data_IF_073062662190
#
_entry.id   IF_073062662190
#
_cell.length_a   1.000
_cell.length_b   1.000
_cell.length_c   1.000
_cell.angle_alpha   90.00
_cell.angle_beta   90.00
_cell.angle_gamma   90.00
#
_symmetry.space_group_name_H-M   'P 1'
#
loop_
_entity.id
_entity.type
_entity.pdbx_description
1 polymer ?
#
# COMPACT_ATOMS: atom_id res chain seq x y z
N UNK A 1 -23.25 10.01 -11.66
CA UNK A 1 -22.39 9.36 -11.23
C UNK A 1 -21.66 10.90 -10.54
N UNK A 2 -20.95 10.44 -9.19
CA UNK A 2 -20.30 11.16 -7.97
C UNK A 2 -19.24 11.07 -8.45
N UNK A 3 -18.83 11.72 -7.55
CA UNK A 3 -17.13 12.11 -7.36
C UNK A 3 -16.54 10.71 -6.22
N UNK A 4 -15.87 9.73 -6.33
CA UNK A 4 -15.37 8.96 -5.86
C UNK A 4 -13.67 8.86 -5.59
N UNK A 5 -13.42 9.17 -4.23
CA UNK A 5 -12.24 10.16 -3.46
C UNK A 5 -11.08 8.16 -3.47
N UNK A 6 -10.35 7.98 -3.26
CA UNK A 6 -9.77 6.82 -2.81
C UNK A 6 -9.28 7.09 -1.84
N UNK A 7 -9.95 5.99 -1.36
CA UNK A 7 -9.45 5.53 0.44
C UNK A 7 -8.35 4.78 0.89
N UNK A 8 -7.67 5.56 1.36
CA UNK A 8 -6.26 4.67 1.92
C UNK A 8 -5.79 4.43 3.60
N UNK A 9 -7.41 4.02 3.90
CA UNK A 9 -7.54 4.12 5.88
C UNK A 9 -6.56 2.85 5.82
N UNK A 10 -7.01 1.64 4.99
CA UNK A 10 -6.78 0.15 4.53
C UNK A 10 -5.05 0.04 4.56
N UNK A 11 -4.25 1.16 4.18
CA UNK A 11 -2.94 0.98 3.86
C UNK A 11 -1.84 1.43 4.54
N UNK A 12 -0.69 0.02 4.54
CA UNK A 12 0.68 0.88 5.46
C UNK A 12 1.25 2.01 4.98
N UNK A 13 1.75 3.04 5.79
CA UNK A 13 2.77 3.97 5.30
C UNK A 13 3.94 2.97 4.79
N UNK A 14 4.37 3.61 4.06
CA UNK A 14 5.82 3.43 3.13
C UNK A 14 6.95 4.38 2.69
N UNK A 15 8.07 3.71 2.47
CA UNK A 15 8.99 5.13 1.97
C UNK A 15 8.10 5.30 0.47
N UNK A 16 7.96 6.43 0.06
CA UNK A 16 7.02 7.00 -1.16
C UNK A 16 8.47 7.93 -1.66
N UNK A 17 8.69 7.63 -2.95
CA UNK A 17 9.41 8.77 -3.75
C UNK A 17 8.33 9.11 -4.98
N UNK A 18 8.95 9.90 -5.10
CA UNK A 18 8.17 10.69 -6.95
C UNK A 18 9.40 11.39 -7.42
N UNK A 19 10.33 11.11 -9.03
CA UNK A 19 10.63 12.25 -9.92
C UNK A 19 9.83 12.60 -10.66
N UNK A 20 9.94 13.93 -10.95
CA UNK A 20 9.36 14.71 -12.00
C UNK A 20 10.17 15.73 -13.08
N UNK A 21 9.81 15.84 -14.16
CA UNK A 21 11.00 17.06 -15.01
C UNK A 21 9.95 17.39 -15.74
N UNK A 22 10.16 18.90 -16.58
CA UNK A 22 9.83 19.66 -17.29
C UNK A 22 10.55 20.54 -17.54
N UNK A 23 10.33 21.50 -18.93
CA UNK A 23 11.08 22.50 -19.94
C UNK A 23 10.27 23.75 -19.88
N UNK A 24 10.49 24.97 -19.53
CA UNK A 24 10.23 26.14 -20.65
C UNK A 24 11.02 26.70 -21.46
N UNK A 25 10.71 26.69 -22.69
CA UNK A 25 11.72 27.21 -23.88
C UNK A 25 11.90 28.72 -23.97
N UNK A 26 12.72 29.34 -24.02
CA UNK A 26 12.81 30.90 -23.60
C UNK A 26 13.51 30.89 -25.27
N UNK A 27 13.27 32.52 -25.43
CA UNK A 27 14.49 33.21 -26.38
C UNK A 27 15.79 32.92 -26.31
N UNK A 28 16.48 33.56 -27.03
CA UNK A 28 17.79 33.73 -26.86
C UNK A 28 18.41 35.09 -25.93
N UNK A 29 17.70 35.87 -26.18
CA UNK A 29 17.77 37.32 -25.56
C UNK A 29 17.41 36.97 -24.11
N UNK A 30 16.23 36.14 -23.86
CA UNK A 30 15.85 35.56 -22.24
C UNK A 30 17.12 35.18 -21.29
N UNK A 31 18.01 34.03 -22.34
CA UNK A 31 18.42 33.27 -21.75
C UNK A 31 20.23 33.80 -21.37
N UNK A 32 20.39 35.04 -22.42
CA UNK A 32 21.30 35.99 -22.10
C UNK A 32 21.40 37.13 -21.19
N UNK A 33 19.80 37.36 -20.76
CA UNK A 33 19.35 38.05 -19.70
C UNK A 33 19.63 37.44 -18.50
N UNK A 34 19.15 35.96 -18.41
CA UNK A 34 19.08 34.92 -17.32
C UNK A 34 20.85 34.95 -16.99
N UNK A 35 21.46 34.56 -17.76
CA UNK A 35 23.00 34.41 -17.67
C UNK A 35 23.53 35.93 -17.06
N UNK A 36 23.36 36.76 -17.64
CA UNK A 36 23.89 38.19 -17.38
C UNK A 36 23.66 38.40 -15.93
N UNK A 37 22.69 37.98 -14.96
CA UNK A 37 21.62 38.64 -14.16
C UNK A 37 20.83 39.83 -14.12
N UNK A 38 20.36 39.87 -15.44
CA UNK A 38 19.96 41.34 -15.69
C UNK A 38 18.62 41.16 -15.77
N UNK A 39 17.70 40.59 -15.03
CA UNK A 39 16.27 39.57 -14.53
C UNK A 39 15.92 41.29 -13.91
N UNK A 40 14.76 42.27 -14.07
CA UNK A 40 14.66 43.23 -12.55
C UNK A 40 13.87 42.37 -11.70
N UNK A 41 13.74 41.29 -11.94
CA UNK A 41 12.89 40.51 -10.17
C UNK A 41 13.69 40.25 -9.66
N UNK A 42 15.13 40.03 -10.29
CA UNK A 42 15.94 39.53 -9.40
C UNK A 42 16.41 37.84 -9.66
N UNK A 43 17.01 36.99 -8.94
CA UNK A 43 17.57 35.45 -10.04
C UNK A 43 16.24 34.24 -10.01
N UNK A 44 16.35 34.69 -11.58
CA UNK A 44 15.14 33.37 -12.09
C UNK A 44 15.11 32.12 -11.51
N UNK A 45 16.52 31.65 -11.37
CA UNK A 45 16.61 30.31 -11.33
C UNK A 45 16.36 29.97 -9.82
N UNK A 46 16.64 30.74 -8.82
CA UNK A 46 16.30 30.77 -7.19
C UNK A 46 15.36 30.87 -6.90
N UNK A 47 14.57 31.79 -7.65
CA UNK A 47 13.28 32.12 -6.53
C UNK A 47 12.11 30.94 -7.94
N UNK A 48 13.12 30.23 -9.09
CA UNK A 48 12.21 29.54 -9.47
C UNK A 48 12.19 27.82 -8.68
N UNK A 49 13.35 27.77 -8.55
CA UNK A 49 13.16 26.70 -7.16
C UNK A 49 12.35 26.81 -5.84
N UNK A 50 12.55 28.00 -5.21
CA UNK A 50 11.27 28.16 -4.22
C UNK A 50 9.82 27.97 -4.86
N UNK A 51 9.17 28.47 -5.91
CA UNK A 51 8.42 28.56 -6.55
C UNK A 51 8.23 26.76 -6.30
N UNK A 52 9.03 25.97 -6.73
CA UNK A 52 8.36 24.54 -6.75
C UNK A 52 8.59 23.82 -5.40
N UNK A 53 9.32 24.79 -4.47
CA UNK A 53 9.28 23.87 -3.20
C UNK A 53 7.90 24.31 -2.61
N UNK A 54 7.27 25.37 -2.53
CA UNK A 54 6.01 25.93 -2.45
C UNK A 54 4.84 25.18 -3.02
N UNK A 55 5.05 25.09 -4.38
CA UNK A 55 4.22 24.31 -5.10
C UNK A 55 4.09 22.83 -4.81
N UNK A 56 5.08 22.39 -4.06
CA UNK A 56 5.07 20.66 -3.91
C UNK A 56 4.00 20.71 -2.44
N UNK A 57 4.30 21.75 -1.34
CA UNK A 57 3.80 22.09 -0.48
C UNK A 57 2.49 22.30 0.28
N UNK A 58 2.16 22.31 -1.21
CA UNK A 58 0.61 23.09 -1.48
C UNK A 58 -0.45 22.45 -2.67
N UNK A 59 0.39 21.36 -2.80
CA UNK A 59 -0.73 20.18 -3.97
C UNK A 59 -1.71 20.08 -3.27
N UNK A 60 -2.20 19.79 -2.13
CA UNK A 60 -3.89 19.04 -1.48
C UNK A 60 -4.30 20.78 -1.45
N UNK A 61 -3.82 21.71 -1.52
CA UNK A 61 -4.75 23.30 -1.75
C UNK A 61 -5.61 23.47 -3.46
N UNK A 62 -4.53 22.42 -3.96
CA UNK A 62 -4.63 23.03 -5.79
C UNK A 62 -5.64 21.71 -6.32
N UNK A 63 -5.45 20.50 -5.70
CA UNK A 63 -6.30 19.37 -6.33
C UNK A 63 -7.20 19.05 -5.58
N UNK A 64 -7.52 18.95 -5.76
CA UNK A 64 -9.18 18.17 -4.93
C UNK A 64 -9.35 17.15 -4.66
N UNK A 65 -8.70 16.16 -5.12
CA UNK A 65 -8.44 14.89 -4.75
C UNK A 65 -7.32 14.09 -4.14
N UNK A 66 -6.40 14.92 -4.14
CA UNK A 66 -5.00 14.77 -3.11
C UNK A 66 -5.52 14.63 -1.93
N UNK A 67 -4.66 13.75 -1.10
CA UNK A 67 -4.43 13.69 0.05
C UNK A 67 -3.32 14.46 1.06
N UNK A 68 -4.03 15.27 1.94
CA UNK A 68 -2.58 16.11 2.76
C UNK A 68 -1.76 15.01 3.44
N UNK A 69 -0.68 14.99 2.34
CA UNK A 69 0.40 14.08 2.49
C UNK A 69 1.50 15.31 3.26
N UNK A 70 2.26 15.04 4.21
CA UNK A 70 3.18 14.99 5.28
C UNK A 70 4.84 14.52 4.32
N UNK A 71 4.98 15.89 3.35
CA UNK A 71 6.29 15.55 3.37
C UNK A 71 7.49 15.75 3.92
N UNK A 72 8.22 14.69 3.49
CA UNK A 72 9.71 14.78 4.57
C UNK A 72 11.09 15.47 3.80
N UNK A 73 11.08 15.02 2.34
CA UNK A 73 11.78 15.58 1.66
C UNK A 73 11.53 16.35 0.00
N UNK A 74 11.75 17.61 -0.36
CA UNK A 74 11.53 18.16 -1.45
C UNK A 74 13.03 18.46 -1.97
N UNK A 75 13.12 18.20 -3.30
CA UNK A 75 14.10 19.00 -3.58
C UNK A 75 13.87 19.40 -5.40
N UNK A 76 14.28 20.83 -5.50
CA UNK A 76 14.03 21.27 -6.84
C UNK A 76 15.04 21.79 -7.38
N UNK A 77 15.56 21.37 -8.32
CA UNK A 77 16.23 22.26 -9.46
C UNK A 77 16.38 22.74 -10.59
N UNK A 78 16.73 23.85 -10.52
CA UNK A 78 16.20 24.19 -11.83
C UNK A 78 17.96 24.88 -12.50
N UNK A 79 18.17 24.16 -13.93
CA UNK A 79 18.85 24.72 -14.68
C UNK A 79 18.86 25.49 -15.94
N UNK A 80 19.81 26.58 -16.12
CA UNK A 80 19.41 26.85 -17.57
C UNK A 80 20.35 26.27 -18.42
N UNK A 81 19.62 26.05 -19.79
CA UNK A 81 20.22 25.22 -20.99
C UNK A 81 20.03 26.22 -22.04
N UNK A 82 20.80 26.01 -22.99
CA UNK A 82 20.64 26.60 -24.50
C UNK A 82 19.50 27.47 -25.11
N UNK A 83 18.57 26.39 -25.14
CA UNK A 83 17.02 26.55 -25.29
C UNK A 83 16.10 27.08 -24.59
N UNK A 84 16.78 27.17 -22.99
CA UNK A 84 15.40 27.41 -21.80
C UNK A 84 16.02 26.85 -20.34
N UNK A 85 15.13 26.82 -19.83
CA UNK A 85 15.41 26.14 -18.35
C UNK A 85 14.79 25.03 -18.13
N UNK A 86 15.57 23.78 -17.70
CA UNK A 86 14.95 22.33 -17.46
C UNK A 86 14.81 22.69 -15.79
N UNK A 87 13.93 21.57 -15.11
CA UNK A 87 13.72 21.79 -14.06
C UNK A 87 12.99 20.18 -13.86
N UNK A 88 13.98 19.68 -13.12
CA UNK A 88 13.88 18.28 -11.62
C UNK A 88 13.21 18.77 -10.82
N UNK A 89 11.96 17.55 -10.07
CA UNK A 89 11.79 17.42 -8.69
C UNK A 89 11.65 16.24 -7.89
N UNK A 90 12.38 16.09 -7.00
CA UNK A 90 12.28 14.66 -5.87
C UNK A 90 11.90 14.88 -5.18
N UNK A 91 10.55 13.94 -4.98
CA UNK A 91 9.94 14.48 -3.70
C UNK A 91 9.58 12.77 -2.69
N UNK A 92 9.64 13.15 -1.37
CA UNK A 92 9.75 11.23 -0.73
C UNK A 92 9.05 12.22 0.88
N UNK A 93 8.06 11.09 1.08
CA UNK A 93 7.62 11.18 2.10
C UNK A 93 7.63 9.15 3.22
N UNK A 94 6.85 9.16 4.12
CA UNK A 94 6.40 7.92 4.44
C UNK A 94 4.92 8.25 4.35
N UNK A 95 4.02 7.67 3.87
CA UNK A 95 2.95 8.00 3.67
C UNK A 95 2.09 6.58 2.75
N UNK A 96 1.22 6.38 3.25
CA UNK A 96 -0.38 5.29 2.75
C UNK A 96 -0.33 5.36 1.13
N UNK A 97 -0.41 6.77 0.38
CA UNK A 97 -0.64 7.18 -1.06
C UNK A 97 0.66 8.02 -1.29
N UNK A 98 0.77 8.27 -2.49
CA UNK A 98 2.47 8.55 -3.33
C UNK A 98 2.30 9.73 -3.09
N UNK A 99 3.47 10.32 -3.45
CA UNK A 99 3.89 11.51 -4.27
C UNK A 99 4.11 12.54 -5.59
N UNK A 100 3.45 11.36 -6.31
CA UNK A 100 3.38 11.88 -7.76
C UNK A 100 2.69 13.58 -8.12
N UNK A 101 2.31 13.63 -7.56
CA UNK A 101 1.26 15.15 -7.80
C UNK A 101 1.96 16.06 -7.22
N UNK A 102 2.62 16.33 -6.21
CA UNK A 102 3.75 16.96 -5.32
C UNK A 102 4.54 17.22 -5.64
N UNK A 103 5.34 16.10 -6.54
CA UNK A 103 6.64 16.46 -7.99
C UNK A 103 6.10 16.86 -8.80
N UNK A 104 4.74 16.31 -9.30
CA UNK A 104 4.14 17.39 -10.84
C UNK A 104 4.23 18.64 -10.46
N UNK A 105 3.79 18.87 -9.06
CA UNK A 105 3.07 20.70 -9.18
C UNK A 105 4.19 21.15 -8.64
N UNK A 106 5.45 20.90 -7.97
CA UNK A 106 6.85 21.24 -7.41
C UNK A 106 7.50 21.82 -9.43
N UNK A 107 7.43 20.64 -10.37
CA UNK A 107 8.07 21.02 -11.74
C UNK A 107 6.94 22.44 -12.82
N UNK A 108 5.87 22.02 -12.08
CA UNK A 108 4.90 23.24 -12.41
C UNK A 108 4.86 24.65 -12.08
N UNK A 109 4.85 24.47 -10.54
CA UNK A 109 4.80 25.93 -10.15
C UNK A 109 6.86 26.27 -10.22
N UNK A 110 7.84 26.01 -10.21
CA UNK A 110 8.71 26.11 -10.78
C UNK A 110 8.99 26.66 -12.11
N UNK A 111 8.60 26.44 -13.53
CA UNK A 111 7.81 26.73 -14.30
C UNK A 111 7.16 27.81 -15.14
N UNK A 112 6.08 27.76 -14.02
CA UNK A 112 5.79 29.02 -14.26
C UNK A 112 5.92 30.23 -13.38
N UNK A 113 6.86 30.06 -12.47
CA UNK A 113 7.66 31.65 -12.26
C UNK A 113 8.68 31.91 -13.48
N UNK A 114 9.43 31.07 -13.69
CA UNK A 114 10.29 31.31 -14.77
C UNK A 114 9.37 32.28 -15.97
N UNK A 115 7.99 31.58 -16.63
CA UNK A 115 7.15 32.69 -17.33
C UNK A 115 6.64 33.78 -16.54
N UNK A 116 6.28 34.03 -15.43
CA UNK A 116 6.20 35.09 -14.82
C UNK A 116 7.02 36.07 -14.45
N UNK A 117 8.06 35.82 -14.21
CA UNK A 117 9.44 36.58 -14.66
C UNK A 117 10.02 36.91 -15.68
N UNK A 118 9.48 36.89 -16.76
CA UNK A 118 10.25 36.92 -17.78
C UNK A 118 9.16 37.28 -18.85
N UNK A 119 7.66 37.05 -18.74
CA UNK A 119 6.65 37.37 -19.40
C UNK A 119 6.57 38.67 -20.46
N UNK A 120 7.59 39.76 -19.79
CA UNK A 120 7.57 40.97 -20.25
C UNK A 120 8.90 41.64 -21.10
N UNK A 121 9.65 40.27 -21.36
CA UNK A 121 11.01 40.26 -22.34
C UNK A 121 10.54 39.19 -23.48
N UNK A 122 9.75 38.06 -22.75
CA UNK A 122 9.63 36.78 -24.03
C UNK A 122 8.18 36.83 -23.90
N UNK A 123 7.50 36.70 -25.19
CA UNK A 123 6.27 36.42 -25.72
C UNK A 123 6.11 35.05 -26.40
N UNK A 124 7.36 34.55 -26.59
CA UNK A 124 6.82 33.07 -27.28
C UNK A 124 7.35 32.05 -26.26
N UNK A 125 7.32 32.08 -25.31
CA UNK A 125 8.16 30.90 -24.27
C UNK A 125 7.00 29.78 -23.99
N UNK A 126 7.20 28.74 -24.12
CA UNK A 126 6.31 27.42 -24.17
C UNK A 126 6.93 26.16 -22.98
N UNK A 127 5.77 25.85 -21.67
CA UNK A 127 6.29 25.11 -21.12
C UNK A 127 6.05 23.85 -21.87
N UNK A 128 6.62 22.93 -22.04
CA UNK A 128 6.97 21.51 -22.44
C UNK A 128 7.47 19.97 -20.99
N UNK A 129 6.58 18.75 -21.52
CA UNK A 129 7.18 18.03 -21.30
C UNK A 129 7.39 17.76 -19.31
N UNK A 130 6.24 18.33 -19.26
CA UNK A 130 6.06 18.24 -17.66
C UNK A 130 5.54 16.24 -17.55
N UNK A 131 6.60 15.80 -16.82
CA UNK A 131 5.86 14.58 -16.68
C UNK A 131 6.06 14.03 -15.56
N UNK A 132 5.95 12.50 -14.86
CA UNK A 132 6.59 11.78 -14.35
C UNK A 132 8.07 10.87 -14.74
N UNK A 133 8.79 11.08 -14.00
CA UNK A 133 10.14 10.42 -14.86
C UNK A 133 10.23 8.69 -13.83
N UNK A 134 9.99 8.70 -12.25
CA UNK A 134 9.85 7.76 -11.95
C UNK A 134 9.18 7.70 -10.42
N UNK A 135 8.79 6.71 -10.46
CA UNK A 135 8.00 6.64 -8.61
C UNK A 135 8.40 5.15 -7.41
N UNK A 136 8.44 5.38 -6.59
CA UNK A 136 8.91 3.97 -5.84
C UNK A 136 7.82 4.40 -4.54
N UNK A 137 7.45 2.86 -4.16
CA UNK A 137 6.69 2.66 -2.87
C UNK A 137 5.79 1.81 -2.90
N UNK A 138 5.27 1.86 -1.71
CA UNK A 138 3.82 1.20 -1.48
C UNK A 138 3.49 -0.32 -2.83
N UNK A 139 1.87 -0.54 -2.61
CA UNK A 139 1.80 -1.42 -2.69
C UNK A 139 2.40 -2.38 -4.05
N UNK A 140 2.78 -1.25 -4.82
CA UNK A 140 3.19 -1.86 -6.23
C UNK A 140 4.61 -2.39 -6.90
N UNK A 141 5.36 -2.11 -5.48
CA UNK A 141 6.74 -2.11 -5.35
C UNK A 141 6.68 -4.25 -4.49
N UNK A 142 5.81 -4.73 -3.94
CA UNK A 142 5.44 -5.93 -3.49
C UNK A 142 4.21 -6.93 -3.24
N UNK A 143 2.96 -6.35 -3.84
CA UNK A 143 2.11 -7.04 -3.54
C UNK A 143 1.92 -7.87 -4.59
N UNK A 144 1.78 -9.12 -4.78
CA UNK A 144 1.30 -9.53 -5.46
C UNK A 144 -0.06 -10.63 -5.03
N UNK A 145 -1.23 -11.00 -5.96
CA UNK A 145 -2.32 -11.45 -5.84
C UNK A 145 -2.49 -12.69 -5.28
N UNK A 146 -3.24 -13.92 -5.11
CA UNK A 146 -3.47 -14.61 -4.45
C UNK A 146 -3.88 -15.98 -5.99
N UNK A 147 -3.79 -14.95 -7.56
CA UNK A 147 -4.08 -16.48 -8.59
C UNK A 147 -2.91 -17.42 -8.63
N UNK A 148 -3.34 -18.43 -8.89
CA UNK A 148 -2.84 -19.81 -8.79
C UNK A 148 -2.28 -20.19 -7.66
N UNK A 149 -3.09 -20.14 -6.63
CA UNK A 149 -3.19 -20.55 -4.89
C UNK A 149 -4.64 -21.17 -4.85
N UNK A 150 -4.47 -22.34 -4.30
CA UNK A 150 -5.35 -23.35 -3.42
C UNK A 150 -5.45 -22.86 -2.07
N UNK A 151 -6.40 -22.40 -1.51
CA UNK A 151 -6.77 -21.78 -0.53
C UNK A 151 -8.27 -22.75 0.13
N UNK A 152 -7.59 -22.63 1.78
CA UNK A 152 -9.06 -23.33 2.43
C UNK A 152 -9.47 -22.54 3.41
N UNK A 153 -10.86 -22.18 3.73
CA UNK A 153 -11.63 -21.56 4.45
C UNK A 153 -12.25 -22.44 5.62
N UNK A 154 -11.49 -22.30 7.15
CA UNK A 154 -12.11 -22.96 8.13
C UNK A 154 -12.50 -22.08 8.92
N UNK A 155 -14.31 -22.32 9.34
CA UNK A 155 -14.92 -21.62 10.32
C UNK A 155 -15.25 -22.12 11.89
N UNK A 156 -14.80 -21.63 13.08
CA UNK A 156 -14.57 -22.00 14.03
C UNK A 156 -15.55 -21.45 15.00
N UNK A 157 -16.97 -22.23 15.26
CA UNK A 157 -17.93 -21.39 15.64
C UNK A 157 -19.03 -22.80 16.17
N UNK A 158 -19.16 -22.79 17.40
CA UNK A 158 -19.96 -24.06 17.90
C UNK A 158 -21.31 -23.57 17.24
N UNK A 159 -22.14 -22.36 17.44
CA UNK A 159 -23.40 -22.18 17.28
C UNK A 159 -23.95 -22.48 15.32
N UNK A 160 -22.81 -22.09 14.74
CA UNK A 160 -22.38 -22.53 13.01
C UNK A 160 -22.70 -24.16 13.06
N UNK A 161 -21.41 -24.51 13.35
CA UNK A 161 -21.80 -25.97 13.69
C UNK A 161 -23.21 -26.80 14.07
N UNK A 162 -23.61 -25.99 14.86
CA UNK A 162 -25.30 -27.06 15.26
C UNK A 162 -26.32 -26.28 14.31
N UNK A 163 -25.53 -25.49 13.11
CA UNK A 163 -26.76 -24.83 12.29
C UNK A 163 -27.48 -24.08 12.46
N UNK A 164 -27.19 -22.95 13.71
CA UNK A 164 -28.00 -22.27 14.85
C UNK A 164 -27.67 -20.76 13.88
N UNK A 165 -26.45 -20.46 13.51
CA UNK A 165 -26.60 -19.28 12.65
C UNK A 165 -25.71 -19.44 11.26
N UNK A 166 -25.38 -18.87 10.45
CA UNK A 166 -24.83 -18.54 9.23
C UNK A 166 -23.12 -18.22 9.40
N UNK A 167 -22.39 -18.74 8.71
CA UNK A 167 -21.38 -18.03 8.55
C UNK A 167 -21.28 -17.25 7.86
N UNK A 168 -20.92 -16.04 8.40
CA UNK A 168 -20.67 -14.67 7.56
C UNK A 168 -19.11 -14.57 7.14
N UNK A 169 -18.01 -15.00 8.08
CA UNK A 169 -17.17 -14.41 8.10
C UNK A 169 -16.16 -15.42 7.36
N UNK A 170 -16.33 -16.38 6.73
CA UNK A 170 -15.77 -17.70 6.30
C UNK A 170 -15.95 -17.00 4.42
N UNK A 171 -17.89 -17.04 4.35
CA UNK A 171 -18.01 -16.90 3.37
C UNK A 171 -17.45 -15.13 2.93
N UNK A 172 -17.60 -14.46 3.98
CA UNK A 172 -16.58 -12.90 3.49
C UNK A 172 -14.93 -13.22 3.38
N UNK A 173 -14.57 -14.39 3.39
CA UNK A 173 -12.88 -14.55 3.44
C UNK A 173 -13.03 -15.10 1.86
N UNK A 174 -14.25 -16.06 1.68
CA UNK A 174 -14.33 -16.73 0.46
C UNK A 174 -14.61 -15.56 -0.70
N UNK A 175 -15.35 -15.09 -0.35
CA UNK A 175 -15.53 -13.82 -1.86
C UNK A 175 -14.46 -12.71 -1.39
N UNK A 176 -13.93 -12.55 -0.24
CA UNK A 176 -12.04 -11.59 -1.14
C UNK A 176 -11.13 -12.58 -1.60
N UNK A 177 -10.84 -13.91 -1.10
CA UNK A 177 -9.99 -14.22 -1.72
C UNK A 177 -9.87 -14.54 -2.91
N UNK A 178 -11.33 -14.92 -3.49
CA UNK A 178 -12.18 -14.65 -5.27
C UNK A 178 -11.72 -13.84 -5.75
N UNK A 179 -12.81 -13.25 -5.28
CA UNK A 179 -13.09 -11.74 -6.00
C UNK A 179 -11.90 -10.74 -6.14
N UNK A 180 -11.57 -10.74 -4.98
CA UNK A 180 -10.47 -9.61 -4.77
C UNK A 180 -9.04 -9.81 -5.25
N UNK A 181 -8.92 -11.16 -4.69
CA UNK A 181 -7.45 -11.73 -4.88
C UNK A 181 -7.46 -12.75 -6.62
N UNK A 182 -8.55 -13.34 -6.79
CA UNK A 182 -8.18 -14.76 -7.35
C UNK A 182 -7.62 -15.64 -7.34
N UNK A 183 -7.37 -16.05 -5.80
CA UNK A 183 -7.24 -17.37 -4.95
C UNK A 183 -8.26 -18.38 -5.09
N UNK A 184 -7.69 -19.79 -5.15
CA UNK A 184 -8.83 -20.35 -5.65
C UNK A 184 -9.60 -21.36 -3.69
N UNK A 185 -10.56 -21.09 -3.65
CA UNK A 185 -11.02 -21.57 -2.83
C UNK A 185 -11.73 -23.08 -2.89
N UNK A 186 -10.38 -23.94 -2.47
CA UNK A 186 -11.24 -25.57 -2.52
C UNK A 186 -11.71 -26.31 -1.43
N UNK A 187 -11.63 -25.90 -0.48
CA UNK A 187 -11.76 -26.48 0.38
C UNK A 187 -12.71 -25.61 1.38
N UNK A 188 -13.77 -26.06 1.83
CA UNK A 188 -15.07 -24.36 2.72
C UNK A 188 -15.24 -25.99 3.93
N UNK A 189 -15.48 -25.41 5.33
CA UNK A 189 -15.81 -26.48 6.22
C UNK A 189 -15.70 -25.39 7.42
N UNK A 190 -16.83 -25.99 8.50
CA UNK A 190 -17.41 -25.36 9.42
C UNK A 190 -17.52 -26.07 10.76
N UNK A 191 -16.32 -26.03 11.74
CA UNK A 191 -16.02 -26.80 12.86
C UNK A 191 -16.40 -26.27 14.11
N UNK A 192 -16.95 -27.21 15.50
CA UNK A 192 -17.27 -26.53 16.91
C UNK A 192 -15.54 -26.40 17.00
N UNK A 193 -15.99 -25.44 18.26
CA UNK A 193 -14.79 -24.49 18.71
C UNK A 193 -13.58 -26.06 19.75
N UNK A 194 -13.40 -26.67 18.97
CA UNK A 194 -12.93 -28.05 19.40
C UNK A 194 -11.22 -27.76 19.01
N UNK A 195 -10.22 -28.02 19.85
CA UNK A 195 -8.59 -27.99 19.65
C UNK A 195 -8.09 -28.99 18.58
N UNK A 196 -8.46 -30.35 18.56
CA UNK A 196 -8.09 -31.19 18.27
C UNK A 196 -8.84 -31.29 17.04
N UNK A 197 -9.75 -31.39 16.67
CA UNK A 197 -10.22 -31.26 15.29
C UNK A 197 -9.91 -30.48 14.18
N UNK A 198 -9.49 -28.98 15.21
CA UNK A 198 -9.32 -28.06 14.25
C UNK A 198 -7.42 -28.53 13.96
N UNK A 199 -6.73 -29.20 14.62
CA UNK A 199 -5.85 -29.56 14.72
C UNK A 199 -5.31 -30.85 14.07
N UNK A 200 -6.25 -31.39 13.97
CA UNK A 200 -6.49 -32.82 12.92
C UNK A 200 -6.53 -31.96 11.29
N UNK A 201 -7.69 -31.30 11.38
CA UNK A 201 -7.41 -30.81 9.81
C UNK A 201 -7.24 -29.98 9.23
N UNK A 202 -6.17 -29.31 10.23
CA UNK A 202 -4.70 -28.39 9.87
C UNK A 202 -4.10 -29.38 8.85
N UNK A 203 -3.56 -30.20 9.54
CA UNK A 203 -2.13 -31.46 8.94
C UNK A 203 -3.27 -31.99 7.69
N UNK A 204 -4.46 -32.50 7.78
CA UNK A 204 -4.83 -32.98 6.96
C UNK A 204 -4.90 -32.12 5.86
N UNK A 205 -4.60 -30.76 6.21
CA UNK A 205 -5.02 -30.51 4.85
C UNK A 205 -3.34 -29.41 3.97
N UNK A 206 -2.02 -30.22 4.91
CA UNK A 206 -0.60 -29.97 4.92
C UNK A 206 -0.58 -30.30 3.27
N UNK A 207 -0.03 -29.64 2.14
CA UNK A 207 0.19 -29.81 0.99
C UNK A 207 -0.82 -30.23 0.37
N UNK A 208 -2.00 -30.40 0.85
CA UNK A 208 -3.07 -30.40 -0.66
C UNK A 208 -3.80 -28.68 -0.89
N UNK A 209 -3.29 -27.53 0.09
CA UNK A 209 -3.73 -26.23 -0.51
C UNK A 209 -2.71 -25.33 0.00
N UNK A 210 -2.42 -24.46 -0.48
CA UNK A 210 -1.00 -23.52 -0.10
C UNK A 210 -1.43 -22.49 1.04
N UNK A 211 -2.57 -22.05 1.31
CA UNK A 211 -2.94 -21.45 2.42
C UNK A 211 -3.98 -21.95 3.25
N UNK A 212 -4.14 -22.01 4.27
CA UNK A 212 -5.28 -21.86 5.36
C UNK A 212 -5.96 -21.19 5.73
N UNK A 213 -6.94 -20.08 5.87
CA UNK A 213 -7.39 -19.19 6.16
C UNK A 213 -8.43 -19.56 7.09
N UNK A 214 -7.98 -19.45 8.83
CA UNK A 214 -9.18 -19.63 9.93
C UNK A 214 -10.00 -18.60 10.48
N UNK A 215 -11.21 -18.23 10.83
CA UNK A 215 -11.77 -17.40 11.37
C UNK A 215 -12.64 -17.84 12.40
N UNK A 216 -12.53 -17.24 13.56
CA UNK A 216 -13.06 -17.80 15.15
C UNK A 216 -12.37 -18.30 16.32
N UNK A 217 -12.58 -18.21 17.24
CA UNK A 217 -11.82 -19.18 18.47
C UNK A 217 -10.62 -18.84 18.68
N UNK A 218 -10.54 -16.88 18.77
CA UNK A 218 -9.30 -16.50 18.70
C UNK A 218 -9.34 -15.47 19.79
N UNK A 219 -10.36 -15.17 20.39
CA UNK A 219 -10.82 -14.70 21.76
C UNK A 219 -9.72 -15.31 22.71
N UNK A 220 -10.48 -14.44 24.14
CA UNK A 220 -9.84 -15.02 25.30
C UNK A 220 -10.66 -16.36 26.46
N UNK A 221 -12.09 -16.67 25.11
CA UNK A 221 -13.07 -17.77 26.16
C UNK A 221 -11.95 -18.92 26.22
N UNK A 222 -12.71 -20.14 27.35
CA UNK A 222 -12.22 -21.28 27.48
C UNK A 222 -12.40 -22.05 26.03
N UNK A 223 -13.28 -22.08 24.97
CA UNK A 223 -13.78 -22.15 23.57
C UNK A 223 -12.67 -21.88 22.82
N UNK A 224 -12.44 -20.45 22.85
CA UNK A 224 -11.43 -19.98 22.02
C UNK A 224 -9.64 -20.96 21.61
N UNK A 225 -9.46 -22.07 21.47
CA UNK A 225 -8.40 -22.51 21.14
C UNK A 225 -7.69 -22.67 19.78
N UNK A 226 -8.20 -21.68 18.87
CA UNK A 226 -7.87 -21.74 17.70
C UNK A 226 -6.04 -21.46 17.80
N UNK A 227 -5.48 -20.90 18.51
CA UNK A 227 -4.26 -20.30 18.01
C UNK A 227 -3.28 -21.52 19.13
N UNK A 228 -4.05 -22.44 19.82
CA UNK A 228 -3.55 -23.35 20.55
C UNK A 228 -3.01 -24.60 18.89
N UNK A 229 -4.23 -24.89 18.94
CA UNK A 229 -4.65 -25.86 17.64
C UNK A 229 -3.57 -25.76 16.51
N UNK A 230 -3.01 -24.13 16.60
CA UNK A 230 -2.65 -24.04 15.16
C UNK A 230 -0.74 -24.03 15.80
N UNK A 231 -0.63 -23.31 16.76
CA UNK A 231 0.86 -23.76 17.30
C UNK A 231 0.77 -24.93 17.64
N UNK A 232 0.50 -26.15 17.65
CA UNK A 232 0.71 -27.32 17.46
C UNK A 232 1.52 -28.04 16.73
N UNK A 233 0.72 -27.43 15.41
CA UNK A 233 0.52 -28.22 13.72
C UNK A 233 1.89 -27.48 13.08
N UNK A 234 1.59 -25.92 13.52
CA UNK A 234 2.89 -24.85 12.30
C UNK A 234 4.91 -25.66 13.22
N UNK A 235 5.81 -25.51 12.02
CA UNK A 235 6.31 -25.42 11.90
C UNK A 235 7.41 -24.42 12.26
N UNK A 236 7.07 -23.54 11.99
CA UNK A 236 7.65 -21.93 12.37
C UNK A 236 6.71 -21.02 12.26
N UNK A 237 6.68 -20.12 13.47
CA UNK A 237 5.15 -19.03 13.40
C UNK A 237 5.79 -18.07 12.81
N UNK A 238 5.31 -17.21 11.70
CA UNK A 238 5.26 -16.27 11.30
C UNK A 238 4.46 -14.93 12.25
N UNK A 239 5.34 -14.85 13.30
CA UNK A 239 4.96 -13.72 14.19
C UNK A 239 4.60 -12.55 13.88
N UNK A 240 5.24 -12.09 12.95
CA UNK A 240 5.25 -10.16 12.38
C UNK A 240 3.87 -10.29 11.45
N UNK A 241 3.30 -11.43 10.97
CA UNK A 241 1.97 -11.50 10.58
C UNK A 241 0.59 -11.21 11.88
N UNK A 242 1.37 -11.58 12.52
CA UNK A 242 0.00 -11.83 13.50
C UNK A 242 0.26 -10.22 14.25
N UNK A 243 1.42 -10.24 14.51
CA UNK A 243 1.76 -8.45 14.92
C UNK A 243 0.71 -7.50 14.13
N UNK A 244 1.16 -7.50 12.74
CA UNK A 244 0.58 -6.67 11.70
C UNK A 244 -0.82 -7.07 11.80
N UNK A 245 -1.49 -7.73 11.41
CA UNK A 245 -2.85 -8.04 11.51
C UNK A 245 -3.54 -7.21 13.37
N UNK A 246 -2.80 -7.10 14.12
CA UNK A 246 -3.16 -6.53 15.49
C UNK A 246 -3.19 -4.88 15.26
N UNK A 247 -2.03 -4.86 14.59
CA UNK A 247 -1.50 -3.31 14.19
C UNK A 247 -2.92 -2.71 13.66
N UNK A 248 -3.14 -3.30 12.59
CA UNK A 248 -4.10 -3.37 11.24
C UNK A 248 -5.54 -2.72 11.99
N UNK A 249 -5.72 -4.03 12.78
CA UNK A 249 -7.08 -3.82 13.33
C UNK A 249 -7.38 -2.70 14.74
N UNK A 250 -6.26 -2.49 15.00
CA UNK A 250 -6.28 -1.29 16.20
C UNK A 250 -6.99 -0.18 15.30
N UNK A 251 -6.15 0.26 14.19
CA UNK A 251 -6.77 1.55 13.84
C UNK A 251 -8.04 1.75 13.24
N UNK A 252 -9.07 0.57 13.48
CA UNK A 252 -10.45 0.42 13.43
C UNK A 252 -10.87 0.20 14.71
N UNK A 253 -10.80 -0.56 15.68
CA UNK A 253 -10.98 -0.68 16.86
C UNK A 253 -10.05 -1.15 17.66
N UNK A 254 -10.34 -0.73 19.26
CA UNK A 254 -8.96 -1.01 19.91
C UNK A 254 -9.19 -2.82 20.15
N UNK A 255 -10.39 -3.45 20.40
CA UNK A 255 -10.44 -4.61 21.01
C UNK A 255 -9.22 -5.64 20.28
N UNK A 256 -9.42 -5.35 18.67
CA UNK A 256 -7.92 -5.85 18.08
C UNK A 256 -6.92 -6.73 18.85
N UNK A 257 -6.66 -6.06 19.58
CA UNK A 257 -5.04 -6.29 20.69
C UNK A 257 -5.96 -7.44 21.55
N UNK A 258 -7.07 -7.53 21.72
CA UNK A 258 -7.42 -8.43 22.46
C UNK A 258 -7.26 -10.35 21.87
N UNK A 259 -7.22 -9.88 20.13
CA UNK A 259 -6.93 -11.42 19.72
C UNK A 259 -5.75 -12.17 19.48
N UNK A 260 -5.57 -13.58 20.16
CA UNK A 260 -4.66 -14.30 20.52
C UNK A 260 -4.32 -15.00 18.90
N UNK A 261 -4.81 -14.71 17.78
CA UNK A 261 -4.78 -15.29 16.28
C UNK A 261 -3.23 -15.08 16.32
N UNK A 262 -2.61 -16.69 15.76
CA UNK A 262 -1.43 -16.80 15.16
C UNK A 262 -1.41 -17.12 13.46
N UNK A 263 0.02 -17.19 12.77
CA UNK A 263 -0.21 -17.59 11.65
C UNK A 263 1.82 -18.07 11.75
N UNK A 264 1.31 -19.02 10.41
CA UNK A 264 2.86 -20.21 10.84
C UNK A 264 2.65 -20.55 9.41
N UNK A 265 3.53 -21.65 9.23
CA UNK A 265 4.13 -23.17 8.55
C UNK A 265 3.81 -23.97 8.91
N UNK A 266 3.23 -24.62 8.04
CA UNK A 266 2.66 -26.48 8.21
C UNK A 266 4.07 -26.92 7.19
N UNK A 267 4.47 -27.92 7.92
CA UNK A 267 5.21 -28.77 6.66
C UNK A 267 6.21 -27.70 6.04
N UNK A 268 6.26 -28.25 4.57
CA UNK A 268 7.53 -27.43 3.62
C UNK A 268 7.21 -25.92 3.03
N UNK A 269 5.39 -25.72 2.85
CA UNK A 269 4.80 -24.41 2.42
C UNK A 269 3.63 -24.29 2.75
N UNK A 270 2.52 -25.02 2.99
CA UNK A 270 1.16 -24.43 3.43
C UNK A 270 1.40 -23.17 4.77
N UNK A 271 0.66 -22.27 4.28
CA UNK A 271 0.62 -21.58 5.65
C UNK A 271 -0.65 -21.30 6.25
N UNK A 272 -0.51 -21.06 7.41
CA UNK A 272 -2.28 -21.12 8.07
C UNK A 272 -2.46 -19.74 9.04
N UNK A 273 -3.32 -19.13 8.74
CA UNK A 273 -3.70 -17.85 9.26
C UNK A 273 -4.66 -17.81 10.63
N UNK A 274 -4.58 -17.60 11.52
CA UNK A 274 -5.98 -16.99 12.32
C UNK A 274 -6.28 -15.98 12.28
N UNK A 275 -7.19 -15.70 11.06
CA UNK A 275 -8.12 -14.39 11.42
C UNK A 275 -9.59 -14.10 12.49
N UNK A 276 -9.75 -13.01 12.48
CA UNK A 276 -10.91 -12.98 13.68
C UNK A 276 -12.09 -13.30 13.62
N UNK A 277 -13.22 -13.42 14.34
CA UNK A 277 -14.19 -14.08 14.24
C UNK A 277 -15.16 -12.77 13.46
N UNK A 278 -15.16 -11.59 13.23
CA UNK A 278 -15.83 -11.01 13.03
C UNK A 278 -15.64 -10.34 11.33
N UNK A 279 -16.70 -10.10 10.33
CA UNK A 279 -16.44 -9.95 9.29
C UNK A 279 -15.57 -9.04 8.78
N UNK A 280 -15.91 -7.33 9.31
CA UNK A 280 -14.88 -6.43 9.38
C UNK A 280 -13.29 -7.08 9.71
N UNK A 281 -13.24 -7.58 10.66
CA UNK A 281 -12.01 -8.25 10.92
C UNK A 281 -11.19 -9.03 9.97
N UNK A 282 -11.95 -9.84 9.73
CA UNK A 282 -11.62 -10.53 8.08
C UNK A 282 -11.61 -9.66 7.08
N UNK A 283 -12.07 -8.95 6.81
CA UNK A 283 -11.99 -8.04 4.96
C UNK A 283 -10.72 -7.32 5.51
N UNK A 284 -10.30 -6.69 6.92
CA UNK A 284 -9.27 -5.70 6.86
C UNK A 284 -7.62 -6.37 6.77
N UNK A 285 -7.82 -7.93 7.65
CA UNK A 285 -6.60 -8.62 7.37
C UNK A 285 -6.47 -9.31 6.68
N UNK A 286 -7.00 -10.29 5.38
CA UNK A 286 -7.06 -10.49 4.29
C UNK A 286 -6.58 -9.64 2.90
N UNK A 287 -7.09 -8.47 3.17
CA UNK A 287 -6.73 -7.12 2.26
C UNK A 287 -5.31 -6.71 2.77
N UNK A 288 -4.83 -7.10 3.69
CA UNK A 288 -3.76 -6.53 4.37
C UNK A 288 -2.41 -7.72 4.11
N UNK A 289 -3.03 -8.85 4.28
CA UNK A 289 -1.90 -10.12 4.23
C UNK A 289 -1.90 -10.43 3.19
N UNK A 290 -2.69 -10.82 2.05
CA UNK A 290 -2.81 -11.14 0.87
C UNK A 290 -1.63 -10.98 -0.13
N UNK A 291 -1.53 -9.71 -0.19
CA UNK A 291 -0.34 -9.02 -1.24
C UNK A 291 1.04 -9.67 -0.64
N UNK A 292 1.42 -10.42 0.87
CA UNK A 292 2.63 -11.13 1.25
C UNK A 292 2.67 -12.31 0.82
N UNK A 293 1.86 -13.10 0.75
CA UNK A 293 1.46 -14.73 0.60
C UNK A 293 2.77 -15.05 -0.10
N UNK A 294 1.89 -14.82 -1.24
CA UNK A 294 3.09 -15.91 -2.57
C UNK A 294 4.77 -15.43 -2.13
N UNK A 295 5.32 -14.68 -1.86
CA UNK A 295 6.48 -14.18 -1.45
C UNK A 295 6.41 -15.06 0.42
N UNK A 296 5.79 -15.50 1.04
CA UNK A 296 5.91 -16.26 2.08
C UNK A 296 5.92 -18.13 1.64
N UNK A 297 5.40 -17.91 0.92
CA UNK A 297 5.31 -19.24 0.46
C UNK A 297 6.60 -19.57 -0.74
N UNK A 298 7.59 -18.80 -1.31
CA UNK A 298 8.31 -19.11 -1.41
C UNK A 298 9.58 -18.91 -1.33
N UNK A 299 9.75 -18.22 -0.07
CA UNK A 299 10.78 -18.00 1.00
C UNK A 299 10.32 -19.63 1.85
N UNK A 300 9.35 -19.91 2.25
CA UNK A 300 9.03 -21.46 2.78
C UNK A 300 9.83 -22.35 1.78
N UNK A 301 9.60 -22.40 0.70
CA UNK A 301 9.84 -23.23 -0.22
C UNK A 301 12.00 -23.27 -0.60
N UNK A 302 12.40 -22.32 0.01
CA UNK A 302 13.90 -22.16 -0.24
C UNK A 302 13.98 -21.27 -1.48
N UNK A 303 12.96 -21.19 -2.21
CA UNK A 303 13.31 -20.14 -3.47
C UNK A 303 13.56 -18.89 -2.96
N UNK A 304 14.91 -18.42 -3.64
CA UNK A 304 15.50 -17.23 -3.64
C UNK A 304 14.87 -16.58 -4.87
N UNK A 305 14.17 -14.75 -4.27
CA UNK A 305 14.14 -14.25 -5.46
C UNK A 305 15.70 -14.02 -5.82
N UNK A 306 15.71 -13.69 -7.07
CA UNK A 306 16.67 -12.76 -7.45
C UNK A 306 15.80 -11.35 -7.31
#
# INVERSE_FOLDING_TARGET
MGFKPVDVSNKFETIRTAKAEGKIYLSPESIEMIKKGQVPKGDVLLASQMAGLLGAKRTPDILPFCHNIMIDHVQVDTKLEDDGVYVTAEVKCVGRTGVEMEALTAVSAALLNVYDMLKAFDKDMRISDIKLVSKRGGKSDYAEDLEGLKCAVITLSDTCARGEAEDRSGKTAINIIEDEFGGSVVHYEILPDEKDLLAQKLKELEGKVDVIFTTGGTGFSKRDTTPEATREVIRTEMIGFSEAMRIVGIKFTPKSLLSRGVCGIIGDSTIVINLPGSTGGVKDNIRMIAPLIKHAIRMAKGEKKH
#
